data_IF_238131762487
#
_entry.id   IF_238131762487
#
_cell.length_a   1.000
_cell.length_b   1.000
_cell.length_c   1.000
_cell.angle_alpha   90.00
_cell.angle_beta   90.00
_cell.angle_gamma   90.00
#
_symmetry.space_group_name_H-M   'P 1'
#
loop_
_entity.id
_entity.type
_entity.pdbx_description
1 polymer ?
#
# COMPACT_ATOMS: atom_id res chain seq x y z
N UNK A 1 28.34 10.70 -6.72
CA UNK A 1 27.54 10.61 -5.82
C UNK A 1 26.57 10.81 -5.43
N UNK A 2 25.23 10.42 -5.43
CA UNK A 2 24.26 10.87 -4.54
C UNK A 2 23.37 9.51 -4.22
N UNK A 3 23.63 9.50 -2.47
CA UNK A 3 22.84 8.25 -2.06
C UNK A 3 21.75 9.59 -1.80
N UNK A 4 20.75 9.39 -2.90
CA UNK A 4 19.13 9.78 -2.58
C UNK A 4 18.24 9.11 -1.35
N UNK A 5 18.05 9.42 -0.22
CA UNK A 5 17.17 9.23 0.83
C UNK A 5 16.98 7.57 0.46
N UNK A 6 17.57 6.50 0.85
CA UNK A 6 16.51 5.19 0.53
C UNK A 6 16.10 5.53 2.16
N UNK A 7 14.14 5.89 1.62
CA UNK A 7 13.65 5.87 3.02
C UNK A 7 13.66 4.25 3.65
N UNK A 8 14.06 3.91 4.86
CA UNK A 8 13.61 2.97 5.57
C UNK A 8 12.16 1.77 4.71
N UNK A 9 12.25 0.93 4.62
CA UNK A 9 10.72 0.10 4.44
C UNK A 9 10.36 -0.73 5.60
N UNK A 10 9.69 -0.40 5.81
CA UNK A 10 9.55 -1.97 7.26
C UNK A 10 8.11 -2.26 7.48
N UNK A 11 7.83 -3.50 8.03
CA UNK A 11 6.45 -4.30 8.12
C UNK A 11 6.13 -4.16 9.40
N UNK A 12 5.19 -3.28 10.07
CA UNK A 12 4.74 -3.54 11.04
C UNK A 12 3.91 -4.64 11.94
N UNK A 13 5.04 -5.71 12.26
CA UNK A 13 4.71 -6.96 12.90
C UNK A 13 3.66 -6.93 13.79
N UNK A 14 3.57 -5.74 14.77
CA UNK A 14 2.66 -6.04 15.34
C UNK A 14 0.85 -5.36 15.25
N UNK A 15 0.98 -4.40 14.34
CA UNK A 15 -0.47 -4.12 13.48
C UNK A 15 -0.91 -5.47 12.33
N UNK A 16 -0.15 -6.11 11.66
CA UNK A 16 -0.46 -7.38 11.27
C UNK A 16 -1.11 -8.45 12.02
N UNK A 17 -0.12 -9.01 13.07
CA UNK A 17 -0.39 -10.06 13.96
C UNK A 17 -1.94 -9.55 14.66
N UNK A 18 -2.18 -8.16 14.54
CA UNK A 18 -3.62 -7.72 15.61
C UNK A 18 -4.55 -7.86 14.52
N UNK A 19 -4.30 -7.36 13.10
CA UNK A 19 -5.04 -7.80 12.12
C UNK A 19 -5.53 -9.20 11.82
N UNK A 20 -4.50 -10.09 12.08
CA UNK A 20 -5.05 -11.51 11.98
C UNK A 20 -5.59 -12.30 13.17
N UNK A 21 -5.40 -11.58 14.06
CA UNK A 21 -6.36 -12.01 15.42
C UNK A 21 -8.13 -11.13 15.49
N UNK A 22 -8.12 -10.10 14.85
CA UNK A 22 -9.32 -9.50 14.88
C UNK A 22 -10.58 -10.17 13.83
N UNK A 23 -9.42 -9.99 12.46
CA UNK A 23 -10.21 -10.13 11.10
C UNK A 23 -9.97 -11.53 10.54
N UNK A 24 -9.23 -12.94 11.41
CA UNK A 24 -8.77 -13.75 11.04
C UNK A 24 -10.31 -14.72 9.93
N UNK A 25 -9.33 -15.02 8.41
CA UNK A 25 -10.30 -15.84 7.80
C UNK A 25 -11.39 -14.74 6.69
N UNK A 26 -11.64 -13.51 7.54
CA UNK A 26 -12.83 -12.55 6.42
C UNK A 26 -11.83 -12.13 5.26
N UNK A 27 -12.71 -12.04 4.81
CA UNK A 27 -12.00 -11.29 3.18
C UNK A 27 -12.28 -9.85 2.81
N UNK A 28 -11.00 -9.00 3.26
CA UNK A 28 -10.61 -7.10 3.31
C UNK A 28 -9.82 -6.93 2.20
N UNK A 29 -10.15 -5.81 1.46
CA UNK A 29 -9.14 -5.35 1.19
C UNK A 29 -7.86 -5.09 1.68
N UNK A 30 -6.81 -5.26 0.71
CA UNK A 30 -5.27 -4.96 0.87
C UNK A 30 -4.89 -4.60 -0.07
N UNK A 31 -4.07 -3.33 0.12
CA UNK A 31 -3.89 -2.40 -0.97
C UNK A 31 -1.97 -1.37 -0.98
N UNK A 32 -1.74 -1.17 -1.92
CA UNK A 32 -0.74 -0.32 -1.71
C UNK A 32 -0.92 1.48 -2.32
N UNK A 33 -0.55 2.07 -1.21
CA UNK A 33 -0.37 3.87 -2.14
C UNK A 33 0.92 3.80 -2.46
N UNK A 34 0.67 3.91 -4.12
CA UNK A 34 1.63 3.74 -4.60
C UNK A 34 2.06 5.72 -6.00
N UNK A 35 3.13 5.83 -5.52
CA UNK A 35 3.28 6.97 -6.32
C UNK A 35 5.22 7.50 -7.01
N UNK A 36 3.98 8.03 -8.13
CA UNK A 36 5.14 7.74 -9.39
C UNK A 36 6.02 8.65 -9.25
N UNK A 37 7.26 8.53 -10.22
CA UNK A 37 8.53 9.52 -9.81
C UNK A 37 8.63 10.70 -10.49
N UNK A 38 7.15 10.55 -11.77
CA UNK A 38 7.35 12.01 -12.72
C UNK A 38 5.61 11.80 -12.77
N UNK A 39 5.13 13.18 -13.19
CA UNK A 39 4.28 13.28 -13.40
C UNK A 39 3.27 13.07 -14.77
N UNK A 40 4.09 12.85 -15.47
CA UNK A 40 3.54 12.19 -16.64
C UNK A 40 3.26 10.48 -16.72
N UNK A 41 3.91 10.46 -16.20
CA UNK A 41 3.27 8.54 -15.51
C UNK A 41 2.12 8.26 -14.75
N UNK A 42 1.60 9.53 -14.67
CA UNK A 42 0.00 9.29 -13.44
C UNK A 42 -0.89 8.23 -14.37
N UNK A 43 -1.20 8.78 -15.60
CA UNK A 43 -2.20 7.68 -16.38
C UNK A 43 -1.16 6.00 -16.39
N UNK A 44 -0.16 6.25 -16.58
CA UNK A 44 0.22 4.56 -17.24
C UNK A 44 0.80 4.04 -15.53
N UNK A 45 0.74 4.70 -14.67
CA UNK A 45 0.89 3.83 -13.55
C UNK A 45 -0.78 3.25 -13.24
N UNK A 46 -1.88 4.46 -13.45
CA UNK A 46 -2.78 3.94 -13.50
C UNK A 46 -3.78 2.69 -14.05
N UNK A 47 -3.10 2.51 -15.49
CA UNK A 47 -3.70 1.61 -16.32
C UNK A 47 -3.22 0.48 -15.88
N UNK A 48 -1.81 0.55 -15.67
CA UNK A 48 -0.91 -0.34 -15.75
C UNK A 48 -1.05 -1.32 -14.09
N UNK A 49 -1.49 -0.59 -13.17
CA UNK A 49 -1.67 -1.39 -11.71
C UNK A 49 -3.60 -1.90 -12.48
N UNK A 50 -4.74 -1.12 -12.45
CA UNK A 50 -5.80 -1.48 -13.49
C UNK A 50 -5.68 -3.38 -13.85
N UNK A 51 -4.36 -3.23 -15.19
CA UNK A 51 -4.21 -4.38 -15.95
C UNK A 51 -3.63 -5.33 -15.02
N UNK A 52 -3.11 -5.28 -13.71
CA UNK A 52 -2.98 -5.81 -12.75
C UNK A 52 -3.94 -6.37 -12.12
N UNK A 53 -5.03 -5.76 -12.58
CA UNK A 53 -6.34 -6.67 -11.80
C UNK A 53 -6.58 -5.78 -10.30
N UNK A 54 -6.27 -5.19 -9.72
CA UNK A 54 -5.90 -4.12 -8.92
C UNK A 54 -7.52 -3.00 -8.66
N UNK A 55 -8.10 -3.05 -7.87
CA UNK A 55 -9.25 -1.92 -7.79
C UNK A 55 -8.25 -0.73 -7.51
N UNK A 56 -8.95 0.66 -8.01
CA UNK A 56 -7.75 1.70 -7.62
C UNK A 56 -9.22 2.67 -7.14
N UNK A 57 -8.66 3.21 -5.83
CA UNK A 57 -9.25 4.52 -5.04
C UNK A 57 -8.23 5.27 -4.84
N UNK A 58 -8.48 6.45 -4.11
CA UNK A 58 -7.60 7.53 -3.39
C UNK A 58 -6.73 7.93 -4.15
N UNK A 59 -7.05 8.46 -5.61
CA UNK A 59 -6.60 9.33 -6.58
C UNK A 59 -6.17 10.47 -6.75
N UNK A 60 -5.24 10.71 -6.40
CA UNK A 60 -4.30 12.37 -6.36
C UNK A 60 -3.32 12.80 -7.36
N UNK A 61 -2.96 13.55 -7.82
CA UNK A 61 -1.40 13.52 -8.58
C UNK A 61 -0.60 12.88 -8.72
N UNK A 62 -0.39 12.10 -8.96
CA UNK A 62 1.00 11.20 -8.93
C UNK A 62 1.16 10.26 -7.90
N UNK A 63 -0.24 9.90 -6.99
CA UNK A 63 -0.90 8.97 -6.09
C UNK A 63 -1.83 8.53 -6.26
N UNK A 64 -2.25 7.20 -5.98
CA UNK A 64 -2.94 6.12 -6.23
C UNK A 64 -3.15 5.00 -5.24
N UNK A 65 -3.94 4.64 -4.52
CA UNK A 65 -3.98 3.51 -3.80
C UNK A 65 -5.13 2.50 -4.51
N UNK A 66 -3.99 1.24 -4.58
CA UNK A 66 -4.64 -0.04 -5.30
C UNK A 66 -4.54 -1.47 -4.93
N UNK A 67 -5.60 -1.73 -4.54
CA UNK A 67 -5.90 -2.51 -3.84
C UNK A 67 -6.76 -4.02 -4.18
N UNK A 68 -6.67 -5.12 -3.65
CA UNK A 68 -7.43 -6.39 -3.94
C UNK A 68 -7.93 -7.04 -2.72
N UNK A 69 -8.92 -7.78 -2.83
CA UNK A 69 -9.40 -8.81 -1.83
C UNK A 69 -8.55 -10.00 -1.60
N UNK A 70 -8.40 -9.89 -0.42
CA UNK A 70 -7.40 -10.67 0.16
C UNK A 70 -7.81 -11.45 1.80
N UNK A 71 -8.07 -13.11 1.78
CA UNK A 71 -8.57 -13.83 3.13
C UNK A 71 -7.40 -13.34 3.73
N UNK A 72 -7.65 -13.19 4.99
CA UNK A 72 -6.62 -12.82 5.96
C UNK A 72 -6.53 -13.73 7.03
N UNK A 73 -5.17 -14.08 6.66
CA UNK A 73 -3.95 -14.96 7.31
C UNK A 73 -2.60 -14.21 7.47
N UNK A 74 -1.67 -14.57 7.85
CA UNK A 74 -0.58 -14.14 8.07
C UNK A 74 0.22 -14.44 6.77
N UNK A 75 0.20 -15.42 6.23
CA UNK A 75 0.57 -16.04 5.26
C UNK A 75 0.13 -15.37 3.63
N UNK A 76 -0.89 -14.77 3.56
CA UNK A 76 -1.66 -13.96 2.86
C UNK A 76 -1.22 -12.87 2.71
N UNK A 77 -1.05 -12.32 3.81
CA UNK A 77 -0.45 -10.53 4.23
C UNK A 77 0.64 -10.29 3.83
N UNK A 78 1.77 -11.25 3.76
CA UNK A 78 2.91 -11.15 3.94
C UNK A 78 2.89 -11.57 2.33
N UNK A 79 2.30 -12.30 1.44
CA UNK A 79 2.35 -12.56 -0.12
C UNK A 79 2.06 -11.26 -0.34
N UNK A 80 0.76 -10.78 -0.06
CA UNK A 80 0.42 -9.10 -0.58
C UNK A 80 1.54 -8.14 -0.65
N UNK A 81 1.96 -8.07 0.56
CA UNK A 81 2.73 -6.99 0.88
C UNK A 81 3.86 -7.54 -0.63
N UNK A 82 4.43 -8.78 -0.41
CA UNK A 82 5.51 -8.74 -1.38
C UNK A 82 5.14 -8.51 -2.58
N UNK A 83 4.10 -9.24 -2.81
CA UNK A 83 3.52 -8.78 -4.19
C UNK A 83 3.64 -7.39 -4.47
N UNK A 84 2.93 -6.68 -3.74
CA UNK A 84 3.15 -5.16 -3.92
C UNK A 84 4.18 -4.34 -4.10
N UNK A 85 5.13 -4.56 -3.75
CA UNK A 85 6.60 -4.21 -3.38
C UNK A 85 7.74 -4.55 -5.01
N UNK A 86 6.98 -5.93 -5.23
CA UNK A 86 7.42 -6.42 -6.79
C UNK A 86 7.34 -5.35 -7.71
N UNK A 87 5.87 -4.97 -8.36
CA UNK A 87 4.79 -4.36 -8.60
C UNK A 87 5.63 -2.88 -8.71
N UNK A 88 5.77 -2.70 -7.21
CA UNK A 88 6.31 -0.82 -7.87
C UNK A 88 7.97 -1.14 -7.60
N UNK A 89 8.59 -2.32 -7.86
CA UNK A 89 10.15 -2.11 -8.57
C UNK A 89 10.29 -2.17 -9.50
N UNK A 90 9.00 -3.19 -10.61
CA UNK A 90 9.10 -3.49 -11.62
C UNK A 90 8.76 -1.84 -13.06
N UNK A 91 8.39 -1.18 -11.86
CA UNK A 91 7.67 0.01 -12.52
C UNK A 91 8.72 1.35 -12.19
N UNK A 92 9.83 1.00 -11.11
CA UNK A 92 10.09 1.90 -10.35
C UNK A 92 9.25 3.11 -10.02
N UNK A 93 7.84 2.60 -9.34
CA UNK A 93 7.14 3.40 -8.36
C UNK A 93 7.46 3.83 -7.24
N UNK A 94 7.19 4.62 -6.28
CA UNK A 94 7.43 4.15 -4.73
C UNK A 94 6.35 3.90 -3.97
N UNK A 95 6.50 2.79 -3.36
CA UNK A 95 5.66 2.56 -2.43
C UNK A 95 5.58 2.90 -1.55
N UNK A 96 4.75 3.57 -0.83
CA UNK A 96 4.87 4.88 0.48
C UNK A 96 3.75 4.22 1.36
N UNK A 97 2.94 2.90 1.61
CA UNK A 97 2.61 2.40 2.16
C UNK A 97 1.67 1.30 1.85
N UNK A 98 0.76 0.19 2.33
CA UNK A 98 0.47 -0.92 2.42
C UNK A 98 -0.87 -1.05 3.56
N UNK A 99 -1.92 -0.66 3.47
CA UNK A 99 -3.02 -0.56 4.25
C UNK A 99 -3.83 -1.95 3.98
N UNK A 100 -4.62 -2.50 5.07
CA UNK A 100 -5.77 -3.03 4.84
C UNK A 100 -7.30 -2.19 5.26
N UNK A 101 -7.82 -2.57 4.49
CA UNK A 101 -9.41 -1.54 4.50
C UNK A 101 -8.98 -0.40 3.33
N UNK A 102 -10.45 0.63 3.71
CA UNK A 102 -10.04 1.64 2.73
C UNK A 102 -10.16 2.82 3.25
N UNK A 103 -9.09 3.47 2.63
CA UNK A 103 -8.18 4.75 3.38
C UNK A 103 -9.18 5.54 3.33
N UNK A 104 -10.09 5.97 2.69
CA UNK A 104 -11.22 6.75 2.36
C UNK A 104 -12.27 7.32 3.60
N UNK A 105 -12.22 5.77 4.51
CA UNK A 105 -12.77 5.48 5.62
C UNK A 105 -12.29 6.15 6.92
N UNK A 106 -10.89 6.32 6.76
CA UNK A 106 -9.96 6.82 7.94
C UNK A 106 -9.56 5.55 8.92
N UNK A 107 -9.96 4.32 8.78
CA UNK A 107 -9.96 3.44 9.40
C UNK A 107 -8.81 2.35 8.76
N UNK A 108 -8.60 2.59 7.77
CA UNK A 108 -7.47 1.63 7.21
C UNK A 108 -6.34 1.21 7.98
N UNK A 109 -5.89 0.26 8.45
CA UNK A 109 -4.46 -0.02 9.28
C UNK A 109 -3.62 -0.30 8.20
N UNK A 110 -2.47 0.27 8.56
CA UNK A 110 -0.93 0.73 8.33
C UNK A 110 -0.44 -1.30 8.11
N UNK A 111 -0.02 -2.21 7.34
CA UNK A 111 0.62 -3.23 7.35
C UNK A 111 1.81 -3.30 7.47
N UNK A 112 2.25 -1.77 6.17
CA UNK A 112 4.09 -2.11 6.44
C UNK A 112 3.99 -0.18 5.54
N UNK A 113 4.99 0.20 5.46
CA UNK A 113 5.41 1.53 5.27
C UNK A 113 6.66 2.04 5.24
N UNK A 114 7.35 3.23 4.34
CA UNK A 114 8.19 4.06 4.56
C UNK A 114 8.71 4.48 5.91
N UNK A 115 9.34 4.99 6.43
CA UNK A 115 9.96 5.74 7.57
C UNK A 115 9.70 6.81 7.24
N UNK A 116 8.71 7.11 8.32
CA UNK A 116 8.16 8.89 8.93
C UNK A 116 6.89 8.61 7.99
N UNK A 117 6.24 7.30 7.34
CA UNK A 117 4.94 7.98 7.01
C UNK A 117 3.86 7.55 7.53
N UNK A 118 3.30 8.66 7.73
CA UNK A 118 1.51 9.28 8.86
C UNK A 118 0.75 9.26 8.22
N UNK A 119 -0.37 8.81 7.78
CA UNK A 119 -1.58 8.75 6.86
C UNK A 119 -2.23 9.52 7.68
N UNK A 120 -2.80 10.99 6.88
CA UNK A 120 -3.50 11.98 6.88
C UNK A 120 -4.95 11.62 8.77
N UNK A 121 -4.83 10.55 8.23
CA UNK A 121 -6.37 10.50 9.90
C UNK A 121 -5.51 9.89 10.53
N UNK A 122 -4.30 9.91 10.75
CA UNK A 122 -3.58 9.31 12.11
C UNK A 122 -3.12 10.91 12.29
N UNK A 123 -2.81 11.57 11.73
CA UNK A 123 -2.56 12.90 11.79
C UNK A 123 -4.12 13.57 12.61
N UNK A 124 -4.28 13.73 13.89
CA UNK A 124 -4.96 14.39 14.85
C UNK A 124 -5.08 16.07 14.49
N UNK A 125 -6.20 16.60 14.20
CA UNK A 125 -6.18 18.05 14.43
C UNK A 125 -5.20 18.80 15.65
#
# INVERSE_FOLDING_TARGET
MPGKYRRDWFEHRDRIASLVRDEASRTIPIGGRFVCNDESEDDAMYFYLKAQGFSISDVQQCEVFASKLVTISERAIHEAISQLRLIASERSYRLQSVEAGEPESGQARILASEQDYVPWWEIGD
#
